data_IF_465227246735
#
_entry.id   IF_465227246735
#
_cell.length_a   1.000
_cell.length_b   1.000
_cell.length_c   1.000
_cell.angle_alpha   90.00
_cell.angle_beta   90.00
_cell.angle_gamma   90.00
#
_symmetry.space_group_name_H-M   'P 1'
#
loop_
_entity.id
_entity.type
_entity.pdbx_description
1 polymer ?
#
# COMPACT_ATOMS: atom_id res chain seq x y z
N UNK A 1 -6.49 23.99 -14.78
CA UNK A 1 -6.82 23.64 -13.43
C UNK A 1 -6.58 22.47 -13.60
N UNK A 2 -6.33 21.79 -12.48
CA UNK A 2 -6.51 20.47 -12.30
C UNK A 2 -7.43 19.68 -12.21
N UNK A 3 -7.83 18.84 -12.86
CA UNK A 3 -9.19 17.67 -12.24
C UNK A 3 -8.92 17.32 -10.92
N UNK A 4 -10.25 17.14 -10.05
CA UNK A 4 -9.85 17.13 -8.88
C UNK A 4 -9.35 15.50 -8.15
N UNK A 5 -9.74 14.91 -9.53
CA UNK A 5 -9.07 13.15 -9.70
C UNK A 5 -7.72 12.92 -9.41
N UNK A 6 -7.02 13.91 -10.40
CA UNK A 6 -5.43 13.94 -10.74
C UNK A 6 -4.38 14.30 -9.53
N UNK A 7 -5.36 14.76 -8.55
CA UNK A 7 -3.99 15.19 -7.73
C UNK A 7 -3.64 13.76 -6.46
N UNK A 8 -4.29 12.85 -6.58
CA UNK A 8 -4.09 11.18 -5.72
C UNK A 8 -2.85 11.41 -6.27
N UNK A 9 -2.52 11.30 -7.89
CA UNK A 9 -1.26 10.51 -8.53
C UNK A 9 0.08 11.12 -7.92
N UNK A 10 -0.13 12.05 -7.82
CA UNK A 10 1.26 13.08 -7.13
C UNK A 10 1.79 13.13 -5.63
N UNK A 11 0.44 13.11 -4.78
CA UNK A 11 0.51 13.70 -3.72
C UNK A 11 0.38 11.95 -2.65
N UNK A 12 1.39 11.68 -1.75
CA UNK A 12 1.17 10.57 -0.81
C UNK A 12 0.55 11.25 0.37
N UNK A 13 -0.34 10.30 0.96
CA UNK A 13 -0.78 10.77 2.54
C UNK A 13 -0.41 9.35 3.31
N UNK A 14 -0.14 10.38 4.83
CA UNK A 14 0.11 9.18 5.99
C UNK A 14 -0.63 9.77 6.82
N UNK A 15 -2.17 9.66 6.75
CA UNK A 15 -2.90 9.84 8.11
C UNK A 15 -2.33 9.63 9.60
N UNK A 16 -2.97 10.60 10.91
CA UNK A 16 -2.19 10.20 11.75
C UNK A 16 -3.28 9.16 12.34
N UNK A 17 -4.66 8.58 11.86
CA UNK A 17 -5.22 6.99 12.35
C UNK A 17 -4.89 6.31 11.02
N UNK A 18 -4.07 5.07 10.65
CA UNK A 18 -3.92 4.71 9.55
C UNK A 18 -5.31 3.70 9.34
N UNK A 19 -6.17 3.65 8.74
CA UNK A 19 -6.86 2.17 7.74
C UNK A 19 -6.57 2.23 6.62
N UNK A 20 -6.15 0.37 6.96
CA UNK A 20 -6.08 -0.35 5.65
C UNK A 20 -7.66 -1.03 4.99
N UNK A 21 -7.44 -0.92 3.78
CA UNK A 21 -8.77 -1.83 3.17
C UNK A 21 -8.82 -3.16 3.29
N UNK A 22 -9.53 -3.91 3.08
CA UNK A 22 -9.34 -4.94 3.25
C UNK A 22 -8.70 -5.69 1.57
N UNK A 23 -8.08 -6.76 1.51
CA UNK A 23 -6.92 -7.21 1.03
C UNK A 23 -5.98 -7.73 1.03
N UNK A 24 -4.55 -7.54 -0.01
CA UNK A 24 -3.61 -8.21 0.52
C UNK A 24 -2.60 -6.68 0.56
N UNK A 25 -1.31 -6.49 1.81
CA UNK A 25 -0.38 -5.78 2.14
C UNK A 25 -0.17 -5.04 -0.06
N UNK A 26 0.26 -6.08 -0.88
CA UNK A 26 0.27 -5.54 -2.45
C UNK A 26 -0.48 -4.36 -2.64
N UNK A 27 -1.98 -5.18 -3.10
CA UNK A 27 -3.00 -4.11 -3.29
C UNK A 27 -2.82 -2.93 -2.58
N UNK A 28 -2.82 -2.80 -0.93
CA UNK A 28 -2.88 -1.26 -0.45
C UNK A 28 -2.05 -0.33 -0.74
N UNK A 29 -0.60 -0.97 -1.23
CA UNK A 29 0.39 -0.47 -1.48
C UNK A 29 0.24 0.22 -2.86
N UNK A 30 -0.49 -0.64 -3.76
CA UNK A 30 -0.71 -0.27 -5.17
C UNK A 30 -1.70 0.75 -5.23
N UNK A 31 -2.42 0.86 -4.11
CA UNK A 31 -3.69 1.26 -4.16
C UNK A 31 -4.82 0.99 -4.96
N UNK A 32 -4.92 -0.58 -5.22
CA UNK A 32 -5.66 -1.19 -5.60
C UNK A 32 -5.76 -1.17 -7.42
N UNK A 33 -4.80 -0.52 -8.06
CA UNK A 33 -4.26 -0.37 -9.23
C UNK A 33 -3.47 -1.56 -9.50
N UNK A 34 -3.87 -2.11 -10.77
CA UNK A 34 -2.55 -3.08 -11.50
C UNK A 34 -1.32 -2.36 -11.56
N UNK A 35 -0.24 -2.35 -10.89
CA UNK A 35 0.61 -1.98 -10.47
C UNK A 35 1.60 -3.16 -10.97
N UNK A 36 2.98 -2.67 -11.71
CA UNK A 36 4.18 -3.96 -11.38
C UNK A 36 4.83 -3.89 -10.10
N UNK A 37 4.88 -5.52 -9.38
CA UNK A 37 5.46 -5.90 -8.50
C UNK A 37 6.44 -5.44 -7.95
N UNK A 38 7.42 -5.15 -8.69
CA UNK A 38 8.60 -4.67 -8.58
C UNK A 38 8.36 -3.04 -8.16
N UNK A 39 7.53 -2.11 -8.30
CA UNK A 39 7.43 -1.08 -7.84
C UNK A 39 6.72 -1.22 -6.61
N UNK A 40 5.83 -1.69 -6.13
CA UNK A 40 5.07 -2.18 -5.04
C UNK A 40 6.14 -2.42 -4.06
N UNK A 41 7.43 -3.39 -3.92
CA UNK A 41 8.51 -3.56 -3.35
C UNK A 41 9.37 -2.60 -3.02
N UNK A 42 9.85 -1.43 -4.68
CA UNK A 42 10.61 -0.74 -4.19
C UNK A 42 9.99 0.60 -3.19
N UNK A 43 8.92 0.74 -3.48
CA UNK A 43 7.71 1.93 -2.70
C UNK A 43 8.03 1.37 -1.45
N UNK A 44 7.87 0.01 -0.63
CA UNK A 44 7.91 -0.46 0.53
C UNK A 44 9.75 -0.40 1.23
N UNK A 45 10.33 -0.77 0.35
CA UNK A 45 11.94 -0.62 0.93
C UNK A 45 12.53 1.20 1.06
N UNK A 46 11.36 2.27 0.25
CA UNK A 46 11.97 3.63 0.40
C UNK A 46 11.15 3.69 2.10
N UNK A 47 9.86 3.34 2.19
CA UNK A 47 9.23 3.31 3.29
C UNK A 47 9.68 2.54 4.44
N UNK A 48 10.57 2.04 4.33
CA UNK A 48 11.37 1.32 5.21
C UNK A 48 10.43 0.16 6.14
N UNK A 49 9.08 -0.68 5.34
CA UNK A 49 8.71 -1.36 6.01
C UNK A 49 8.86 -3.14 4.92
N UNK A 50 9.71 -2.90 4.22
CA UNK A 50 9.98 -4.42 3.32
C UNK A 50 9.99 -5.10 4.35
N UNK A 51 11.33 -5.19 5.06
CA UNK A 51 11.76 -6.15 6.37
C UNK A 51 10.66 -6.70 7.08
N UNK A 52 9.75 -5.93 7.15
CA UNK A 52 8.54 -5.82 8.63
C UNK A 52 7.16 -6.46 7.87
N UNK A 53 7.18 -6.74 6.62
CA UNK A 53 6.46 -7.33 5.29
C UNK A 53 6.36 -8.66 5.41
N UNK A 54 8.02 -8.71 4.75
CA UNK A 54 8.58 -9.96 4.95
C UNK A 54 8.89 -11.13 6.04
N UNK A 55 8.17 -10.29 7.18
CA UNK A 55 7.80 -11.17 8.66
C UNK A 55 6.62 -11.53 9.02
N UNK A 56 5.96 -11.21 8.02
CA UNK A 56 4.57 -11.65 8.34
C UNK A 56 4.33 -13.13 7.28
N UNK A 57 3.71 -14.19 8.01
CA UNK A 57 2.92 -15.25 7.10
C UNK A 57 2.77 -14.77 5.35
N UNK A 58 3.13 -15.77 4.84
CA UNK A 58 2.68 -14.55 3.44
C UNK A 58 3.15 -13.38 2.89
N UNK A 59 3.76 -12.86 3.41
CA UNK A 59 4.79 -11.48 3.19
C UNK A 59 3.58 -10.61 2.37
N UNK A 60 3.95 -10.09 1.11
CA UNK A 60 3.25 -8.60 0.33
C UNK A 60 1.60 -9.90 0.05
N UNK A 61 1.27 -10.88 0.31
CA UNK A 61 -0.09 -11.57 0.26
C UNK A 61 -0.64 -12.08 0.87
N UNK A 62 -0.48 -11.39 2.13
CA UNK A 62 -0.78 -11.75 3.83
C UNK A 62 -2.12 -11.13 3.74
N UNK A 63 -3.45 -11.24 3.99
CA UNK A 63 -4.62 -10.80 3.21
C UNK A 63 -5.00 -9.74 4.75
N UNK A 64 -5.39 -8.61 4.80
CA UNK A 64 -5.28 -7.67 5.72
C UNK A 64 -7.12 -8.10 5.60
N UNK A 65 -7.89 -8.01 7.13
CA UNK A 65 -9.44 -8.29 7.45
C UNK A 65 -10.54 -7.01 7.34
N UNK A 66 -11.68 -7.34 7.20
CA UNK A 66 -11.92 -5.85 7.62
C UNK A 66 -11.97 -5.18 9.19
N UNK A 67 -11.89 -3.85 8.70
CA UNK A 67 -10.68 -3.12 9.94
C UNK A 67 -9.43 -3.11 10.06
N UNK A 68 -8.75 -3.74 9.01
CA UNK A 68 -7.34 -3.18 8.83
C UNK A 68 -6.33 -4.08 9.61
N UNK A 69 -7.21 -4.73 10.28
CA UNK A 69 -6.56 -5.97 11.56
C UNK A 69 -5.77 -7.10 10.78
#
# INVERSE_FOLDING_TARGET
>A
TWASEDRGVHVGYLAQEVELFPGTIRENIARFKQEDPAKVIKAAQLAGCHELILKKNKGYDFIIGENGR
#
